data_IF_525222140245
#
_entry.id   IF_525222140245
#
_cell.length_a   1.000
_cell.length_b   1.000
_cell.length_c   1.000
_cell.angle_alpha   90.00
_cell.angle_beta   90.00
_cell.angle_gamma   90.00
#
_symmetry.space_group_name_H-M   'P 1'
#
loop_
_entity.id
_entity.type
_entity.pdbx_description
1 polymer ?
#
# COMPACT_ATOMS: atom_id res chain seq x y z
N UNK A 1 2.00 -22.67 -13.24
CA UNK A 1 1.51 -20.62 -12.56
C UNK A 1 2.47 -19.86 -12.58
N UNK A 2 1.91 -18.60 -12.63
CA UNK A 2 2.55 -17.72 -13.23
C UNK A 2 3.19 -17.17 -11.36
N UNK A 3 4.09 -16.21 -11.77
CA UNK A 3 4.60 -15.64 -9.96
C UNK A 3 4.05 -14.21 -10.66
N UNK A 4 3.64 -13.77 -9.19
CA UNK A 4 3.29 -12.31 -9.21
C UNK A 4 4.32 -11.66 -8.66
N UNK A 5 3.89 -9.97 -8.68
CA UNK A 5 4.94 -9.02 -8.57
C UNK A 5 3.84 -8.56 -7.59
N UNK A 6 4.36 -7.35 -6.70
CA UNK A 6 4.09 -6.64 -6.12
C UNK A 6 5.20 -5.57 -5.41
N UNK A 7 4.78 -4.10 -5.55
CA UNK A 7 5.64 -3.46 -4.77
C UNK A 7 5.18 -2.65 -3.33
N UNK A 8 6.01 -2.52 -2.56
CA UNK A 8 5.84 -1.61 -1.51
C UNK A 8 5.88 -0.23 -1.16
N UNK A 9 5.02 0.41 -0.63
CA UNK A 9 4.63 1.98 0.07
C UNK A 9 5.90 2.49 0.58
N UNK A 10 6.99 1.90 1.30
CA UNK A 10 8.34 1.61 1.42
C UNK A 10 9.14 2.16 0.39
N UNK A 11 9.13 1.84 -0.47
CA UNK A 11 9.63 2.18 -1.71
C UNK A 11 9.73 3.54 -2.47
N UNK A 12 8.66 4.07 -1.80
CA UNK A 12 7.91 5.09 -2.57
C UNK A 12 7.43 6.36 -1.86
N UNK A 13 8.11 6.27 -0.29
CA UNK A 13 7.55 6.88 0.86
C UNK A 13 6.96 8.18 0.65
N UNK A 14 7.89 9.18 -0.37
CA UNK A 14 7.18 10.58 -0.79
C UNK A 14 6.02 10.70 -1.97
N UNK A 15 5.35 9.71 -2.11
CA UNK A 15 4.53 10.16 -2.97
C UNK A 15 2.95 9.40 -2.21
N UNK A 16 1.91 10.20 -2.59
CA UNK A 16 0.48 10.07 -2.03
C UNK A 16 0.06 8.70 -2.33
N UNK A 17 -0.59 8.23 -0.94
CA UNK A 17 -1.43 6.90 -1.53
C UNK A 17 -1.95 6.39 -3.16
N UNK A 18 -2.91 7.39 -3.30
CA UNK A 18 -3.43 7.24 -4.77
C UNK A 18 -2.35 7.35 -5.46
N UNK A 19 -1.10 8.06 -5.67
CA UNK A 19 -0.30 7.88 -6.59
C UNK A 19 0.43 6.45 -6.62
N UNK A 20 0.81 6.06 -5.79
CA UNK A 20 0.98 4.81 -5.56
C UNK A 20 -0.07 3.62 -5.90
N UNK A 21 -0.99 3.75 -6.04
CA UNK A 21 -2.27 2.79 -6.38
C UNK A 21 -1.98 2.58 -8.27
N UNK A 22 -2.06 4.27 -8.87
CA UNK A 22 -2.03 4.43 -9.80
C UNK A 22 -1.18 4.39 -10.83
N UNK A 23 0.03 4.32 -9.77
CA UNK A 23 0.80 4.41 -10.97
C UNK A 23 1.58 2.73 -11.12
N UNK A 24 1.15 2.13 -9.88
CA UNK A 24 1.44 0.38 -9.83
C UNK A 24 0.57 -0.30 -10.61
N UNK A 25 -0.72 0.18 -10.71
CA UNK A 25 -1.19 -0.86 -11.60
C UNK A 25 -1.51 -0.27 -12.70
N UNK A 26 -0.62 1.29 -13.39
CA UNK A 26 -0.45 1.24 -14.74
C UNK A 26 0.72 0.64 -15.80
N UNK A 27 1.52 0.45 -14.38
CA UNK A 27 3.10 -0.79 -14.59
C UNK A 27 3.17 -1.76 -14.83
N UNK A 28 1.80 -2.31 -14.43
CA UNK A 28 1.14 -3.94 -14.11
C UNK A 28 1.56 -4.75 -13.02
N UNK A 29 2.05 -4.29 -12.11
CA UNK A 29 1.81 -4.98 -10.90
C UNK A 29 1.07 -5.66 -10.47
N UNK A 30 0.91 -6.82 -9.99
CA UNK A 30 -0.08 -7.78 -9.73
C UNK A 30 -0.43 -7.41 -7.91
N UNK A 31 -0.23 -6.51 -7.43
CA UNK A 31 -0.60 -5.85 -6.28
C UNK A 31 0.27 -4.81 -5.50
N UNK A 32 -0.28 -4.15 -4.02
CA UNK A 32 0.66 -3.21 -3.39
C UNK A 32 0.51 -4.11 -1.95
N UNK A 33 2.01 -3.48 -1.41
CA UNK A 33 2.49 -3.48 0.02
C UNK A 33 2.19 -2.31 0.71
N UNK A 34 0.40 -2.26 1.51
CA UNK A 34 -0.11 -1.16 2.06
C UNK A 34 0.85 -0.53 2.97
N UNK A 35 1.31 0.32 3.64
CA UNK A 35 1.45 1.01 4.91
C UNK A 35 0.63 1.59 5.61
N UNK A 36 0.17 1.48 6.89
CA UNK A 36 -1.42 1.62 7.34
C UNK A 36 -1.18 3.15 7.28
N UNK A 37 -0.33 3.82 8.06
CA UNK A 37 -0.33 5.46 7.60
C UNK A 37 -0.30 6.12 6.52
N UNK A 38 0.07 5.60 5.96
CA UNK A 38 -0.45 6.04 4.80
C UNK A 38 -1.71 5.93 3.73
N UNK A 39 -2.30 4.34 4.33
CA UNK A 39 -3.25 4.54 4.31
C UNK A 39 -4.71 5.34 4.99
N UNK A 40 -4.65 5.35 6.13
CA UNK A 40 -5.14 6.46 7.16
C UNK A 40 -5.18 7.86 6.84
N UNK A 41 -3.90 8.23 6.06
CA UNK A 41 -3.89 9.80 5.82
C UNK A 41 -4.44 9.98 4.70
N UNK A 42 -4.24 8.99 3.59
CA UNK A 42 -5.99 8.93 2.40
C UNK A 42 -7.15 9.05 3.12
N UNK A 43 -7.34 8.76 4.26
CA UNK A 43 -9.16 8.17 4.46
C UNK A 43 -9.25 6.64 4.07
N UNK A 44 -9.77 5.99 5.13
CA UNK A 44 -9.71 5.02 4.96
C UNK A 44 -10.52 3.95 4.21
N UNK A 45 -11.37 4.52 3.52
CA UNK A 45 -12.75 4.30 2.85
C UNK A 45 -12.27 5.10 1.40
N UNK A 46 -11.78 6.08 1.50
CA UNK A 46 -11.31 6.83 0.21
C UNK A 46 -10.32 5.44 -0.38
N UNK A 47 -9.34 5.16 0.43
CA UNK A 47 -7.71 3.60 -0.22
C UNK A 47 -8.44 3.05 -0.71
N UNK A 48 -9.79 2.41 0.09
CA UNK A 48 -9.99 1.13 -0.56
C UNK A 48 -11.11 1.56 -1.48
N UNK A 49 -11.67 2.32 -2.19
CA UNK A 49 -12.55 2.94 -2.77
C UNK A 49 -11.05 2.92 -4.17
N UNK A 50 -9.83 3.05 -3.73
CA UNK A 50 -8.71 3.91 -4.80
C UNK A 50 -8.22 2.06 -4.86
N UNK A 51 -8.29 1.40 -3.88
CA UNK A 51 -7.43 0.31 -4.88
C UNK A 51 -8.36 -0.74 -5.41
N UNK A 52 -10.39 -0.78 -5.16
CA UNK A 52 -10.86 -1.41 -5.79
C UNK A 52 -10.88 -0.66 -7.71
N UNK A 53 -11.26 0.71 -7.68
CA UNK A 53 -10.76 1.12 -8.75
C UNK A 53 -9.93 0.97 -9.64
N UNK A 54 -8.58 0.77 -9.07
CA UNK A 54 -7.70 0.39 -10.14
C UNK A 54 -7.14 -1.19 -9.74
N UNK A 55 -8.37 -1.88 -9.47
CA UNK A 55 -8.09 -3.32 -9.41
C UNK A 55 -6.66 -3.93 -8.73
N UNK A 56 -6.23 -3.38 -7.73
CA UNK A 56 -5.11 -3.48 -7.16
C UNK A 56 -4.82 -4.25 -6.17
N UNK A 57 -4.61 -5.62 -5.72
CA UNK A 57 -4.79 -6.19 -4.56
C UNK A 57 -3.76 -5.60 -3.25
N UNK A 58 -4.02 -5.82 -2.43
CA UNK A 58 -3.20 -5.87 -1.10
C UNK A 58 -2.71 -6.73 -0.73
N UNK A 59 -1.11 -7.19 -1.21
CA UNK A 59 -0.38 -8.34 -0.86
C UNK A 59 0.37 -8.27 0.76
N UNK A 60 0.27 -6.85 0.98
CA UNK A 60 0.55 -7.34 2.64
C UNK A 60 0.12 -5.93 3.16
N UNK A 61 0.15 -5.74 4.49
CA UNK A 61 -0.03 -4.31 4.96
C UNK A 61 0.55 -4.58 6.37
N UNK A 62 1.56 -3.46 6.29
CA UNK A 62 2.71 -3.39 7.63
C UNK A 62 2.24 -1.81 8.05
N UNK A 63 1.52 -2.66 9.67
CA UNK A 63 0.83 -1.51 10.92
C UNK A 63 2.25 -1.04 10.87
N UNK A 64 2.75 0.48 11.62
CA UNK A 64 3.30 0.71 12.70
C UNK A 64 3.28 -0.19 13.63
N UNK A 65 3.99 -0.95 14.08
CA UNK A 65 3.90 -1.26 15.70
C UNK A 65 4.55 -0.57 16.60
N UNK A 66 4.16 0.59 16.80
CA UNK A 66 4.38 1.38 17.67
C UNK A 66 4.39 0.79 19.56
N UNK A 67 4.80 -0.90 19.22
CA UNK A 67 4.51 -1.89 20.54
C UNK A 67 6.25 -2.47 20.46
N UNK A 68 6.93 -1.62 20.01
CA UNK A 68 8.64 -2.09 19.71
C UNK A 68 9.37 -1.41 20.24
N UNK A 69 9.21 0.03 21.50
CA UNK A 69 10.26 0.29 21.52
C UNK A 69 8.82 1.10 23.64
N UNK A 70 9.02 -0.26 24.30
CA UNK A 70 10.63 -0.23 25.31
C UNK A 70 10.84 -1.33 25.54
N UNK A 71 11.66 -2.09 25.86
CA UNK A 71 12.44 -2.82 26.40
C UNK A 71 12.95 -2.00 27.63
N UNK A 72 12.33 -1.64 28.66
CA UNK A 72 13.11 -1.40 29.95
C UNK A 72 13.01 -2.56 30.18
#
# INVERSE_FOLDING_TARGET
MKRKLSISEFTTKDWKFEEDVRYYAALGFDGIGVWMDKLVACGLERGIEILQQYHLPVANLAANTTRYTSRD
#
